data_IF_953449767654
#
_entry.id   IF_953449767654
#
_cell.length_a   1.000
_cell.length_b   1.000
_cell.length_c   1.000
_cell.angle_alpha   90.00
_cell.angle_beta   90.00
_cell.angle_gamma   90.00
#
_symmetry.space_group_name_H-M   'P 1'
#
loop_
_entity.id
_entity.type
_entity.pdbx_description
1 polymer ?
#
# COMPACT_ATOMS: atom_id res chain seq x y z
N UNK A 1 12.48 -21.85 -1.26
CA UNK A 1 11.68 -22.50 0.35
C UNK A 1 10.70 -21.36 1.08
N UNK A 2 11.80 -20.23 1.44
CA UNK A 2 11.20 -19.14 2.20
C UNK A 2 10.15 -18.38 1.83
N UNK A 3 10.15 -18.03 0.90
CA UNK A 3 9.07 -17.53 0.37
C UNK A 3 7.62 -18.19 0.52
N UNK A 4 7.75 -19.34 0.32
CA UNK A 4 5.95 -20.16 0.64
C UNK A 4 6.03 -20.04 1.75
N UNK A 5 6.04 -19.93 2.78
CA UNK A 5 6.22 -19.95 4.19
C UNK A 5 5.50 -18.48 4.78
N UNK A 6 6.24 -17.09 4.57
CA UNK A 6 5.60 -16.34 4.39
C UNK A 6 3.93 -16.01 3.96
N UNK A 7 4.42 -16.42 2.23
CA UNK A 7 3.18 -16.29 1.71
C UNK A 7 1.58 -17.16 2.67
N UNK A 8 2.43 -18.24 2.96
CA UNK A 8 1.22 -19.30 4.04
C UNK A 8 1.25 -18.56 5.20
N UNK A 9 1.77 -18.36 5.89
CA UNK A 9 1.48 -16.97 7.12
C UNK A 9 0.56 -16.10 6.76
N UNK A 10 0.60 -15.44 5.70
CA UNK A 10 -0.07 -14.28 5.83
C UNK A 10 -1.59 -14.95 5.18
N UNK A 11 -1.77 -15.71 4.67
CA UNK A 11 -2.99 -16.27 4.65
C UNK A 11 -3.16 -16.57 5.54
N UNK A 12 -2.89 -17.34 6.30
CA UNK A 12 -3.78 -17.96 7.96
C UNK A 12 -4.18 -16.09 9.02
N UNK A 13 -2.97 -15.24 8.73
CA UNK A 13 -3.66 -14.00 9.11
C UNK A 13 -4.68 -13.08 8.67
N UNK A 14 -4.68 -13.26 7.37
CA UNK A 14 -6.04 -12.67 6.49
C UNK A 14 -7.18 -13.47 6.80
N UNK A 15 -6.91 -14.55 7.53
CA UNK A 15 -8.43 -15.81 7.93
C UNK A 15 -8.81 -15.67 9.17
N UNK A 16 -7.93 -14.52 9.98
CA UNK A 16 -7.34 -14.53 11.89
C UNK A 16 -7.26 -15.75 12.50
N UNK A 17 -6.64 -16.57 11.45
CA UNK A 17 -6.18 -17.91 12.29
C UNK A 17 -4.90 -17.45 12.79
N UNK A 18 -4.89 -16.94 14.00
CA UNK A 18 -3.34 -16.81 14.64
C UNK A 18 -2.91 -18.00 14.99
N UNK A 19 -3.53 -18.69 16.10
CA UNK A 19 -3.05 -19.26 16.85
C UNK A 19 -2.54 -20.46 15.86
N UNK A 20 -3.25 -20.99 14.60
CA UNK A 20 -2.58 -21.64 13.36
C UNK A 20 -1.31 -21.12 12.92
N UNK A 21 -1.22 -20.23 12.44
CA UNK A 21 -0.47 -19.15 11.98
C UNK A 21 1.03 -19.38 13.22
N UNK A 22 1.04 -19.08 14.39
CA UNK A 22 1.86 -19.11 15.33
C UNK A 22 2.65 -20.63 15.82
N UNK A 23 1.25 -21.90 15.64
CA UNK A 23 2.00 -23.07 15.70
C UNK A 23 2.68 -23.20 14.61
N UNK A 24 2.96 -22.62 13.42
CA UNK A 24 3.48 -23.30 12.35
C UNK A 24 4.83 -22.31 12.71
N UNK A 25 4.92 -21.45 13.56
CA UNK A 25 6.40 -20.69 13.47
C UNK A 25 7.11 -22.29 14.32
N UNK A 26 8.20 -22.20 14.10
CA UNK A 26 8.68 -23.34 14.74
C UNK A 26 10.25 -22.02 15.44
N UNK A 27 9.55 -21.26 16.07
CA UNK A 27 10.37 -20.52 16.96
C UNK A 27 11.34 -19.90 16.63
N UNK A 28 10.99 -19.58 15.17
CA UNK A 28 11.57 -18.55 14.18
C UNK A 28 11.40 -17.02 14.15
N UNK A 29 12.44 -16.51 15.11
CA UNK A 29 11.92 -15.09 15.92
C UNK A 29 11.28 -14.63 13.97
N UNK A 30 12.31 -13.91 12.97
CA UNK A 30 11.39 -13.43 12.28
C UNK A 30 10.21 -13.68 11.46
N UNK A 31 9.75 -15.39 12.02
CA UNK A 31 8.95 -15.12 11.52
C UNK A 31 7.58 -14.77 12.52
N UNK A 32 7.76 -15.03 13.44
CA UNK A 32 7.39 -14.08 14.99
C UNK A 32 7.21 -12.52 13.97
N UNK A 33 8.33 -11.86 14.49
CA UNK A 33 8.08 -10.19 13.87
C UNK A 33 7.44 -10.23 12.69
N UNK A 34 7.21 -10.84 12.05
CA UNK A 34 6.48 -10.65 10.52
C UNK A 34 4.72 -10.90 11.42
N UNK A 35 4.44 -11.89 11.40
CA UNK A 35 3.04 -12.62 12.25
C UNK A 35 2.81 -11.23 13.44
N UNK A 36 3.54 -10.44 13.60
CA UNK A 36 3.58 -9.47 14.78
C UNK A 36 3.17 -8.17 13.89
N UNK A 37 3.54 -7.69 13.27
CA UNK A 37 3.31 -7.06 12.08
C UNK A 37 1.98 -7.36 10.87
N UNK A 38 1.70 -8.46 10.68
CA UNK A 38 0.51 -8.89 10.02
C UNK A 38 -0.56 -8.24 11.26
N UNK A 39 -0.77 -8.57 12.45
CA UNK A 39 -1.98 -8.47 13.13
C UNK A 39 -1.73 -6.81 13.43
N UNK A 40 -0.64 -6.03 13.41
CA UNK A 40 -0.71 -4.81 13.09
C UNK A 40 -1.26 -3.91 12.24
N UNK A 41 -0.97 -4.77 10.56
CA UNK A 41 -1.47 -4.24 9.80
C UNK A 41 -2.69 -3.86 9.74
N UNK A 42 -3.36 -5.30 10.07
CA UNK A 42 -4.58 -5.82 10.18
C UNK A 42 -5.48 -5.25 11.03
N UNK A 43 -4.82 -4.15 12.30
CA UNK A 43 -5.77 -3.64 13.44
C UNK A 43 -5.98 -4.67 15.12
N UNK A 44 -5.18 -5.58 14.53
CA UNK A 44 -5.85 -6.35 16.20
C UNK A 44 -4.79 -6.20 16.90
N UNK A 45 -4.77 -4.97 17.27
CA UNK A 45 -3.62 -4.89 18.61
C UNK A 45 -3.88 -5.42 19.80
N UNK A 46 -4.65 -6.08 20.21
CA UNK A 46 -5.11 -7.19 21.48
C UNK A 46 -4.10 -8.03 21.14
N UNK A 47 -4.26 -8.77 19.36
CA UNK A 47 -2.95 -9.79 19.40
C UNK A 47 -1.70 -9.51 19.37
N UNK A 48 -1.32 -7.98 19.00
CA UNK A 48 0.09 -7.91 18.76
C UNK A 48 0.76 -7.73 20.55
N UNK A 49 -0.11 -7.32 21.32
CA UNK A 49 0.26 -7.39 22.87
C UNK A 49 0.69 -8.87 23.12
N UNK A 50 -0.45 -9.57 22.93
CA UNK A 50 -0.79 -11.21 23.22
C UNK A 50 0.82 -11.42 22.61
N UNK A 51 1.12 -11.37 21.71
CA UNK A 51 2.23 -12.42 20.84
C UNK A 51 3.66 -11.61 21.17
N UNK A 52 3.52 -10.08 21.64
CA UNK A 52 4.72 -9.35 22.08
C UNK A 52 5.32 -10.23 23.67
N UNK A 53 4.50 -9.51 24.43
CA UNK A 53 4.39 -10.51 26.11
C UNK A 53 4.98 -12.25 25.65
N UNK A 54 4.27 -13.05 24.93
CA UNK A 54 4.58 -14.34 25.12
C UNK A 54 5.98 -14.30 24.84
N UNK A 55 6.33 -13.95 23.67
CA UNK A 55 7.66 -14.03 22.69
C UNK A 55 8.77 -12.94 23.46
N UNK A 56 8.48 -12.24 24.30
CA UNK A 56 9.50 -10.80 24.87
C UNK A 56 9.42 -10.24 23.91
N UNK A 57 9.25 -10.00 22.62
CA UNK A 57 9.24 -9.02 21.38
C UNK A 57 8.96 -7.36 21.66
N UNK A 58 10.40 -6.75 21.62
CA UNK A 58 10.32 -5.69 21.69
C UNK A 58 10.26 -5.00 20.38
N UNK A 59 10.30 -3.43 20.44
CA UNK A 59 9.90 -1.80 19.04
C UNK A 59 8.65 -2.62 18.44
N UNK A 60 7.42 -3.05 18.89
CA UNK A 60 5.93 -3.19 18.41
C UNK A 60 5.09 -2.45 19.37
N UNK A 61 5.08 -2.29 20.48
CA UNK A 61 4.10 -1.83 21.58
C UNK A 61 4.30 0.32 21.48
N UNK A 62 5.38 0.44 20.99
CA UNK A 62 5.74 1.68 20.48
C UNK A 62 4.92 2.25 19.24
N UNK A 63 3.97 1.98 18.86
CA UNK A 63 2.90 2.19 17.68
C UNK A 63 2.27 3.15 17.81
N UNK A 64 1.39 2.71 19.37
CA UNK A 64 0.77 4.17 19.83
C UNK A 64 1.11 5.56 19.87
N UNK A 65 2.62 5.00 20.12
CA UNK A 65 3.22 6.69 20.00
C UNK A 65 3.76 7.02 18.94
N UNK A 66 3.93 6.10 17.85
CA UNK A 66 4.25 6.29 16.15
C UNK A 66 2.89 6.86 15.40
N UNK A 67 1.93 6.22 15.97
CA UNK A 67 0.45 6.34 15.10
C UNK A 67 0.08 7.95 15.93
N UNK A 68 0.83 8.10 16.82
CA UNK A 68 0.63 9.89 17.34
C UNK A 68 1.45 10.40 16.73
N UNK A 69 2.96 10.30 16.08
CA UNK A 69 3.41 10.98 15.14
C UNK A 69 3.50 10.82 14.01
N UNK A 70 2.77 9.30 13.15
CA UNK A 70 2.68 9.94 11.57
C UNK A 70 1.58 10.59 11.52
N UNK A 71 1.67 12.06 10.78
CA UNK A 71 0.48 12.48 10.51
C UNK A 71 -0.07 11.51 9.70
N UNK A 72 -1.59 11.07 10.51
CA UNK A 72 -3.08 10.68 9.66
C UNK A 72 -3.00 11.44 8.58
N UNK A 73 -2.44 10.68 7.55
CA UNK A 73 -2.77 11.16 6.09
C UNK A 73 -1.93 13.00 5.81
N UNK A 74 -0.67 12.98 5.43
CA UNK A 74 -0.11 14.08 4.84
C UNK A 74 -1.05 13.71 3.28
N UNK A 75 -1.57 14.68 2.98
CA UNK A 75 -1.89 15.23 1.78
C UNK A 75 -0.59 15.60 1.23
N UNK A 76 -0.57 15.38 -0.18
CA UNK A 76 0.56 16.39 -0.72
C UNK A 76 -0.05 17.65 -0.94
N UNK A 77 1.56 18.54 -0.33
CA UNK A 77 1.35 19.85 -0.22
C UNK A 77 1.74 20.31 -1.29
N UNK A 78 0.95 20.73 -2.12
CA UNK A 78 1.29 21.58 -3.69
C UNK A 78 2.47 22.47 -3.64
N UNK A 79 2.73 23.10 -2.23
CA UNK A 79 3.57 24.17 -2.25
C UNK A 79 5.06 23.68 -2.06
N UNK A 80 5.28 22.25 -1.53
CA UNK A 80 6.35 22.37 -0.87
C UNK A 80 7.02 21.17 -2.47
N UNK A 81 6.44 21.29 -3.47
CA UNK A 81 7.03 20.82 -4.51
C UNK A 81 6.76 21.63 -5.94
N UNK A 82 6.47 23.12 -5.24
CA UNK A 82 6.76 24.71 -6.43
C UNK A 82 5.75 24.29 -7.37
N UNK A 83 4.94 23.31 -7.36
CA UNK A 83 3.50 23.27 -7.84
C UNK A 83 2.79 24.53 -8.39
N UNK A 84 2.80 25.69 -9.25
CA UNK A 84 1.84 26.63 -9.19
C UNK A 84 0.31 26.24 -9.60
N UNK A 85 -0.30 25.33 -10.33
CA UNK A 85 -1.30 25.66 -10.28
C UNK A 85 -1.71 23.95 -10.96
N UNK A 86 -2.73 23.45 -10.52
CA UNK A 86 -3.41 22.03 -11.08
C UNK A 86 -4.57 22.16 -11.59
N UNK A 87 -4.74 22.44 -12.60
CA UNK A 87 -5.58 22.27 -13.95
C UNK A 87 -6.46 20.94 -14.38
N UNK A 88 -7.45 20.68 -13.78
CA UNK A 88 -8.62 19.40 -14.00
C UNK A 88 -9.35 19.96 -15.46
N UNK A 89 -9.39 18.68 -16.28
CA UNK A 89 -9.79 19.40 -17.92
C UNK A 89 -10.79 17.59 -18.02
N UNK A 90 -12.31 18.37 -18.07
CA UNK A 90 -13.01 17.54 -18.79
C UNK A 90 -14.14 17.93 -19.80
N UNK A 91 -13.80 19.29 -20.55
CA UNK A 91 -14.48 20.01 -21.16
C UNK A 91 -13.50 19.79 -22.82
N UNK A 92 -14.06 19.76 -23.30
CA UNK A 92 -13.14 19.73 -25.23
C UNK A 92 -12.80 21.48 -25.02
N UNK A 93 -13.00 21.99 -24.88
CA UNK A 93 -12.49 23.35 -25.42
C UNK A 93 -11.03 23.55 -24.11
N UNK A 94 -11.03 22.78 -23.14
CA UNK A 94 -10.25 22.61 -21.66
C UNK A 94 -9.16 21.52 -22.55
N UNK A 95 -9.29 20.69 -23.26
CA UNK A 95 -8.52 19.53 -24.04
C UNK A 95 -7.46 20.60 -24.99
N UNK A 96 -8.36 21.24 -25.99
CA UNK A 96 -7.58 21.84 -26.97
C UNK A 96 -6.39 22.59 -26.05
N UNK A 97 -6.91 23.40 -25.13
CA UNK A 97 -6.25 24.54 -24.61
C UNK A 97 -5.01 23.87 -23.94
N UNK A 98 -5.15 23.08 -23.01
CA UNK A 98 -4.07 22.00 -22.42
C UNK A 98 -3.64 21.82 -23.39
N UNK A 99 -3.56 20.98 -24.38
CA UNK A 99 -2.41 20.41 -25.51
C UNK A 99 -1.88 21.84 -26.41
N UNK A 100 -2.20 22.70 -26.72
CA UNK A 100 -1.52 24.14 -26.88
C UNK A 100 -0.41 24.11 -26.12
N UNK A 101 -0.43 24.51 -24.87
CA UNK A 101 -0.19 24.75 -23.91
C UNK A 101 1.30 23.37 -23.12
N UNK A 102 1.08 22.54 -23.60
CA UNK A 102 2.07 21.36 -23.63
C UNK A 102 2.51 21.23 -24.41
N UNK A 103 2.51 21.92 -25.98
CA UNK A 103 3.34 21.77 -27.06
C UNK A 103 4.06 22.88 -27.08
N UNK A 104 3.96 23.91 -26.24
CA UNK A 104 5.15 24.94 -25.76
C UNK A 104 6.33 24.60 -25.07
N UNK A 105 6.23 23.15 -24.40
CA UNK A 105 7.16 22.61 -23.60
C UNK A 105 8.16 21.60 -24.28
N UNK A 106 9.47 21.72 -24.08
CA UNK A 106 10.36 21.15 -24.60
C UNK A 106 10.71 19.19 -24.24
N UNK A 107 9.85 19.15 -22.52
CA UNK A 107 10.00 18.09 -22.02
C UNK A 107 8.67 18.33 -21.28
N UNK A 108 8.07 16.89 -20.64
CA UNK A 108 6.47 16.66 -20.20
C UNK A 108 6.52 15.41 -20.02
N UNK A 109 5.95 15.35 -18.48
CA UNK A 109 6.05 13.80 -17.74
C UNK A 109 4.63 14.07 -18.07
N UNK A 110 3.78 12.22 -18.43
CA UNK A 110 2.89 11.90 -18.80
C UNK A 110 3.04 10.52 -18.04
N UNK A 111 1.95 10.91 -16.90
CA UNK A 111 1.45 9.40 -16.32
C UNK A 111 -0.31 9.00 -16.60
N UNK A 112 -0.61 7.56 -17.04
CA UNK A 112 -1.48 7.30 -17.05
C UNK A 112 -2.91 6.08 -16.09
N UNK A 113 -3.50 6.36 -15.65
CA UNK A 113 -4.17 5.99 -14.84
C UNK A 113 -4.95 4.98 -15.91
N UNK A 114 -4.45 3.61 -15.81
CA UNK A 114 -5.63 2.08 -16.72
C UNK A 114 -6.58 1.52 -15.91
N UNK A 115 -7.65 0.84 -16.34
CA UNK A 115 -8.40 -0.36 -15.59
C UNK A 115 -8.41 -1.59 -16.19
N UNK A 116 -8.23 -2.78 -16.23
CA UNK A 116 -8.48 -3.36 -16.86
C UNK A 116 -9.98 -4.03 -17.13
N UNK A 117 -9.96 -4.33 -18.27
CA UNK A 117 -11.81 -4.71 -18.35
C UNK A 117 -11.47 -6.24 -18.25
N UNK A 118 -12.52 -6.57 -16.86
CA UNK A 118 -12.67 -7.77 -16.12
C UNK A 118 -13.98 -8.75 -16.37
N UNK A 119 -14.85 -8.10 -17.82
CA UNK A 119 -15.75 -8.87 -18.32
C UNK A 119 -15.45 -10.41 -18.96
N UNK A 120 -15.71 -11.48 -18.46
CA UNK A 120 -16.08 -13.08 -18.97
C UNK A 120 -16.00 -12.98 -19.92
N UNK A 121 -14.70 -13.18 -20.88
CA UNK A 121 -15.19 -12.94 -22.72
C UNK A 121 -14.59 -12.18 -23.05
N UNK A 122 -14.41 -11.19 -22.71
CA UNK A 122 -13.85 -10.04 -23.46
C UNK A 122 -12.64 -10.10 -23.89
N UNK A 123 -12.25 -9.07 -25.25
CA UNK A 123 -10.63 -8.99 -25.47
C UNK A 123 -9.83 -8.47 -24.85
N UNK A 124 -8.60 -8.82 -24.47
CA UNK A 124 -7.81 -7.68 -23.36
C UNK A 124 -7.50 -5.91 -23.83
N UNK A 125 -7.21 -5.25 -22.94
CA UNK A 125 -7.15 -4.39 -23.13
C UNK A 125 -5.69 -3.68 -23.78
N UNK A 126 -5.81 -3.22 -25.10
CA UNK A 126 -4.33 -2.96 -25.87
C UNK A 126 -4.06 -2.01 -24.82
N UNK A 127 -3.15 -2.45 -23.89
CA UNK A 127 -2.14 -1.13 -23.96
C UNK A 127 -0.96 -0.96 -24.80
N UNK A 128 -1.18 0.56 -25.38
CA UNK A 128 0.00 1.01 -26.27
C UNK A 128 0.78 1.62 -25.66
N UNK A 129 1.91 1.26 -24.86
CA UNK A 129 3.22 2.30 -24.86
C UNK A 129 4.03 3.04 -25.91
N UNK A 130 3.16 4.18 -26.34
CA UNK A 130 4.21 4.72 -27.74
C UNK A 130 5.46 4.98 -27.18
#
# INVERSE_FOLDING_TARGET
MTVLVYSKLKKLAEKGCWDVAEARINENRQLLEYLVYLAMEAGYMEKVEELCERYSLEGFINVKELEGSIPKHRYLQLDELSIKEVVWVDEANGLLDATRHIEEYKVVGIDCEWKPNYEKGSSPNKVIFG
#
